data_IF_606854204095
#
_entry.id   IF_606854204095
#
_cell.length_a   1.000
_cell.length_b   1.000
_cell.length_c   1.000
_cell.angle_alpha   90.00
_cell.angle_beta   90.00
_cell.angle_gamma   90.00
#
_symmetry.space_group_name_H-M   'P 1'
#
loop_
_entity.id
_entity.type
_entity.pdbx_description
1 polymer ?
#
# COMPACT_ATOMS: atom_id res chain seq x y z
N UNK A 1 -20.80 6.74 6.56
CA UNK A 1 -19.43 5.96 6.96
C UNK A 1 -19.05 5.97 5.68
N UNK A 2 -17.39 6.35 5.80
CA UNK A 2 -16.47 6.55 4.46
C UNK A 2 -16.68 5.33 4.09
N UNK A 3 -16.96 4.83 2.39
CA UNK A 3 -17.12 4.20 1.29
C UNK A 3 -16.21 4.26 0.40
N UNK A 4 -15.12 3.86 0.56
CA UNK A 4 -13.79 3.95 -0.12
C UNK A 4 -13.54 2.69 -1.48
N UNK A 5 -14.80 2.73 -2.02
CA UNK A 5 -14.91 1.36 -2.89
C UNK A 5 -14.06 1.53 -3.75
N UNK A 6 -12.83 0.94 -3.94
CA UNK A 6 -11.47 1.05 -4.34
C UNK A 6 -12.32 0.21 -5.85
N UNK A 7 -12.15 0.80 -7.19
CA UNK A 7 -11.99 0.93 -8.40
C UNK A 7 -11.20 0.36 -9.61
N UNK A 8 -9.73 0.82 -9.01
CA UNK A 8 -8.47 0.84 -9.69
C UNK A 8 -7.29 0.42 -8.71
N UNK A 9 -6.74 0.02 -9.02
CA UNK A 9 -5.50 0.13 -8.23
C UNK A 9 -4.37 -0.06 -8.71
N UNK A 10 -2.98 0.47 -8.93
CA UNK A 10 -1.89 0.56 -10.08
C UNK A 10 -0.75 0.70 -9.10
N UNK A 11 0.24 -1.02 -9.23
CA UNK A 11 1.33 -0.61 -8.53
C UNK A 11 2.71 -0.74 -9.96
N UNK A 12 3.20 0.62 -9.86
CA UNK A 12 4.02 1.18 -10.72
C UNK A 12 5.73 1.50 -10.99
N UNK A 13 6.63 0.79 -11.51
CA UNK A 13 7.79 1.27 -11.33
C UNK A 13 8.39 2.78 -12.34
N UNK A 14 8.35 3.88 -11.60
CA UNK A 14 8.55 5.21 -12.52
C UNK A 14 10.25 5.05 -12.34
N UNK A 15 10.72 4.15 -11.62
CA UNK A 15 12.03 4.83 -12.00
C UNK A 15 13.30 3.70 -11.50
N UNK A 16 14.49 3.43 -11.51
CA UNK A 16 15.16 2.31 -11.32
C UNK A 16 15.03 1.71 -9.85
N UNK A 17 14.61 3.07 -8.97
CA UNK A 17 14.53 2.17 -7.79
C UNK A 17 13.13 2.96 -6.82
N UNK A 18 11.95 3.48 -7.59
CA UNK A 18 11.15 4.07 -7.54
C UNK A 18 9.87 3.16 -7.71
N UNK A 19 8.76 3.10 -7.31
CA UNK A 19 7.80 2.69 -7.00
C UNK A 19 6.80 3.77 -6.52
N UNK A 20 5.37 3.58 -7.63
CA UNK A 20 4.12 4.61 -7.03
C UNK A 20 2.89 3.47 -6.58
N UNK A 21 2.42 3.51 -5.76
CA UNK A 21 1.45 3.04 -5.93
C UNK A 21 -0.03 4.07 -5.91
N UNK A 22 -0.51 3.87 -6.34
CA UNK A 22 -2.10 4.59 -7.51
C UNK A 22 -3.37 3.62 -7.00
N UNK A 23 -4.36 4.55 -6.34
CA UNK A 23 -5.47 3.78 -5.95
C UNK A 23 -6.73 4.92 -6.17
N UNK A 24 -7.75 4.75 -7.32
CA UNK A 24 -8.46 5.42 -7.55
C UNK A 24 -9.92 4.51 -6.89
N UNK A 25 -10.75 5.36 -6.16
CA UNK A 25 -11.99 4.93 -5.22
C UNK A 25 -13.11 6.02 -6.16
N UNK A 26 -13.98 4.86 -5.90
CA UNK A 26 -15.56 5.49 -6.19
C UNK A 26 -15.93 7.25 -5.48
N UNK A 27 -15.75 7.29 -4.05
CA UNK A 27 -16.46 8.13 -3.46
C UNK A 27 -15.35 9.39 -3.03
N UNK A 28 -15.96 10.52 -2.94
CA UNK A 28 -14.94 11.54 -2.10
C UNK A 28 -13.82 11.06 -1.16
N UNK A 29 -12.60 11.44 -1.15
CA UNK A 29 -11.60 11.11 0.29
C UNK A 29 -12.18 12.31 0.67
N UNK A 30 -12.32 12.17 2.05
CA UNK A 30 -12.27 12.86 2.79
C UNK A 30 -10.87 13.51 3.76
N UNK A 31 -11.04 14.93 3.60
CA UNK A 31 -9.64 15.91 3.39
C UNK A 31 -9.18 15.23 5.45
N UNK A 32 -10.70 15.11 6.47
CA UNK A 32 -10.55 15.07 7.97
C UNK A 32 -11.72 14.09 7.77
N UNK A 33 -11.27 12.45 8.58
CA UNK A 33 -12.20 11.60 8.59
C UNK A 33 -12.43 11.38 10.36
N UNK A 34 -13.65 11.29 10.76
CA UNK A 34 -14.25 11.13 12.36
C UNK A 34 -13.58 9.74 12.52
N UNK A 35 -12.01 9.62 13.04
CA UNK A 35 -11.48 8.65 13.57
C UNK A 35 -10.71 8.07 12.66
N UNK A 36 -9.79 6.76 12.61
CA UNK A 36 -9.46 6.18 11.68
C UNK A 36 -9.76 6.07 10.37
N UNK A 37 -9.15 6.48 9.80
CA UNK A 37 -9.24 5.63 7.69
C UNK A 37 -7.76 5.47 7.68
N UNK A 38 -7.70 4.15 6.72
CA UNK A 38 -6.76 3.82 6.06
C UNK A 38 -6.47 2.90 4.80
N UNK A 39 -5.67 3.44 3.84
CA UNK A 39 -5.45 2.33 2.76
C UNK A 39 -4.28 1.91 2.93
N UNK A 40 -4.17 0.37 2.68
CA UNK A 40 -2.90 -0.31 3.28
C UNK A 40 -2.58 -1.44 2.20
N UNK A 41 -1.74 -1.34 1.65
CA UNK A 41 -0.97 -2.49 0.62
C UNK A 41 -0.34 -2.90 1.03
N UNK A 42 -0.19 -4.59 1.03
CA UNK A 42 0.70 -5.27 1.31
C UNK A 42 1.55 -6.24 0.27
N UNK A 43 2.94 -5.90 0.35
CA UNK A 43 3.53 -5.84 -0.49
C UNK A 43 4.64 -7.27 -0.55
N UNK A 44 4.82 -8.38 -1.36
CA UNK A 44 5.47 -9.02 -1.54
C UNK A 44 6.69 -8.68 -2.47
N UNK A 45 7.89 -8.15 -1.89
CA UNK A 45 9.18 -8.07 -2.85
C UNK A 45 9.96 -9.29 -3.69
N UNK A 46 10.01 -10.24 -2.62
CA UNK A 46 10.24 -11.74 -3.46
C UNK A 46 9.19 -12.24 -3.72
N UNK A 47 9.27 -13.07 -4.83
CA UNK A 47 8.14 -13.71 -5.38
C UNK A 47 8.60 -15.08 -4.65
N UNK A 48 9.12 -15.11 -3.45
CA UNK A 48 9.36 -16.66 -2.92
C UNK A 48 8.63 -16.63 -1.72
N UNK A 49 7.72 -17.30 -1.24
CA UNK A 49 6.56 -17.63 -0.18
C UNK A 49 7.28 -17.95 1.06
N UNK A 50 8.86 -18.24 1.40
CA UNK A 50 9.52 -18.84 2.42
C UNK A 50 10.45 -17.69 3.23
N UNK A 51 10.11 -16.19 2.93
CA UNK A 51 11.15 -15.30 3.68
C UNK A 51 10.02 -14.33 4.38
N UNK A 52 8.87 -14.54 4.97
CA UNK A 52 8.32 -13.67 6.00
C UNK A 52 7.18 -14.51 6.53
N UNK A 53 6.85 -14.44 7.57
CA UNK A 53 5.97 -15.11 8.74
C UNK A 53 4.67 -14.68 7.92
N UNK A 54 3.96 -15.68 7.95
CA UNK A 54 2.47 -15.87 7.59
C UNK A 54 1.25 -14.52 8.72
N UNK A 55 0.82 -13.68 7.75
CA UNK A 55 -0.23 -12.84 8.47
C UNK A 55 -1.20 -13.23 7.77
N UNK A 56 -2.16 -13.99 7.51
CA UNK A 56 -3.32 -14.21 6.79
C UNK A 56 -3.04 -14.33 5.20
N UNK A 57 -2.59 -15.52 4.94
CA UNK A 57 -3.15 -15.37 3.08
C UNK A 57 -1.79 -14.73 2.27
N UNK A 58 -1.31 -13.56 2.65
CA UNK A 58 -0.17 -13.65 2.16
C UNK A 58 0.98 -12.83 2.91
N UNK A 59 2.35 -13.80 2.72
CA UNK A 59 3.55 -13.47 3.38
C UNK A 59 3.81 -11.86 2.49
N UNK A 60 4.17 -10.75 3.51
CA UNK A 60 4.48 -9.44 2.51
C UNK A 60 5.89 -9.09 3.49
N UNK A 61 6.38 -8.65 2.56
CA UNK A 61 8.24 -8.14 3.18
C UNK A 61 7.71 -6.62 3.88
N UNK A 62 6.55 -5.41 2.90
CA UNK A 62 6.61 -4.65 3.57
C UNK A 62 4.99 -4.28 3.71
N UNK A 63 4.63 -3.51 4.69
CA UNK A 63 3.30 -2.71 4.27
C UNK A 63 3.27 -0.95 4.00
N UNK A 64 2.76 -0.70 3.12
CA UNK A 64 1.94 0.97 3.05
C UNK A 64 1.31 1.31 2.96
N UNK A 65 1.24 1.95 4.87
CA UNK A 65 0.11 2.45 4.93
C UNK A 65 -0.23 3.74 4.47
N UNK A 66 -1.42 4.05 4.33
CA UNK A 66 -1.62 5.78 4.26
C UNK A 66 -2.86 5.81 4.97
N UNK A 67 -2.65 6.71 6.13
CA UNK A 67 -4.08 6.58 6.67
C UNK A 67 -4.32 8.01 7.34
N UNK A 68 -4.93 8.11 8.05
CA UNK A 68 -5.69 9.75 8.57
C UNK A 68 -5.99 9.30 10.36
N UNK A 69 -5.52 9.63 10.91
CA UNK A 69 -6.26 9.54 12.67
C UNK A 69 -6.46 11.01 12.91
N UNK A 70 -7.17 10.51 14.14
CA UNK A 70 -7.90 12.16 14.58
C UNK A 70 -6.88 12.86 15.72
N UNK A 71 -5.59 12.64 15.22
CA UNK A 71 -4.42 13.15 16.19
C UNK A 71 -3.78 13.86 14.69
N UNK A 72 -4.08 13.75 14.03
CA UNK A 72 -3.03 14.30 12.34
C UNK A 72 -3.72 15.10 11.82
N UNK A 73 -2.61 15.81 11.51
CA UNK A 73 -3.09 16.92 10.73
C UNK A 73 -3.65 17.01 9.50
N UNK A 74 -3.46 15.59 8.84
CA UNK A 74 -3.66 15.38 7.41
C UNK A 74 -3.49 14.23 7.05
N UNK A 75 -3.79 13.29 5.78
CA UNK A 75 -3.15 12.07 5.68
C UNK A 75 -1.62 11.91 5.67
N UNK A 76 -1.58 10.58 5.99
CA UNK A 76 0.00 10.70 6.36
C UNK A 76 0.48 8.94 5.69
N UNK A 77 1.86 8.88 5.20
CA UNK A 77 1.91 7.33 4.84
C UNK A 77 3.27 6.56 5.56
N UNK A 78 3.14 5.62 5.71
CA UNK A 78 4.38 4.86 6.49
C UNK A 78 4.50 3.61 5.49
N UNK A 79 5.54 3.28 5.87
CA UNK A 79 6.60 1.40 5.41
C UNK A 79 6.76 0.79 6.75
N UNK A 80 5.95 0.05 7.05
CA UNK A 80 6.42 -0.93 7.76
C UNK A 80 7.20 -2.02 6.86
N UNK A 81 8.54 -2.94 8.06
CA UNK A 81 9.35 -3.41 7.73
C UNK A 81 8.65 -4.99 8.46
N UNK A 82 8.28 -5.76 7.20
CA UNK A 82 7.61 -7.45 8.04
C UNK A 82 8.59 -8.56 7.95
N UNK A 83 9.31 -8.41 7.00
CA UNK A 83 10.29 -9.69 6.87
C UNK A 83 11.74 -8.91 7.14
N UNK A 84 12.70 -10.44 7.45
CA UNK A 84 14.34 -10.09 7.39
C UNK A 84 14.54 -9.04 6.08
N UNK A 85 14.12 -9.58 5.12
CA UNK A 85 14.52 -9.07 3.82
C UNK A 85 14.24 -7.62 3.70
N UNK A 86 13.00 -7.02 4.25
CA UNK A 86 12.67 -5.52 4.38
C UNK A 86 13.55 -5.03 5.32
N UNK A 87 13.48 -5.85 6.57
CA UNK A 87 14.32 -5.28 7.61
C UNK A 87 15.96 -4.28 7.41
N UNK A 88 16.30 -5.23 6.36
CA UNK A 88 17.93 -4.60 6.29
C UNK A 88 18.24 -3.49 5.08
N UNK A 89 16.58 -3.17 4.59
CA UNK A 89 16.90 -2.24 3.13
C UNK A 89 16.23 -1.01 4.22
N UNK A 90 16.38 0.35 3.21
CA UNK A 90 16.05 1.50 4.01
C UNK A 90 14.47 1.80 2.21
N UNK A 91 13.32 2.19 3.00
CA UNK A 91 12.47 2.55 2.01
C UNK A 91 12.18 3.96 2.69
N UNK A 92 11.78 5.12 1.75
CA UNK A 92 11.47 6.26 1.55
C UNK A 92 10.23 6.44 1.26
N UNK A 93 9.26 7.56 1.39
CA UNK A 93 8.14 8.20 1.04
C UNK A 93 8.87 9.16 0.63
N UNK A 94 8.54 9.25 -1.02
CA UNK A 94 9.16 10.49 -1.95
C UNK A 94 7.92 11.69 -1.69
N UNK A 95 6.70 10.81 -2.07
CA UNK A 95 5.52 11.84 -1.95
C UNK A 95 4.24 11.20 -1.62
N UNK A 96 3.37 11.74 -1.18
CA UNK A 96 1.81 11.13 -0.92
C UNK A 96 1.07 12.39 -1.23
N UNK A 97 0.05 11.72 -2.57
CA UNK A 97 -1.12 12.33 -2.77
C UNK A 97 -2.62 12.04 -2.19
N UNK A 98 -3.40 13.29 -2.00
CA UNK A 98 -4.53 12.36 -1.79
C UNK A 98 -5.77 13.13 -1.80
N UNK A 99 -6.54 13.28 -3.36
CA UNK A 99 -6.92 14.51 -3.52
C UNK A 99 -8.43 13.72 -4.21
N UNK A 100 -9.55 14.16 -4.07
CA UNK A 100 -11.07 13.88 -4.51
C UNK A 100 -10.61 11.91 -4.47
N UNK A 101 -11.11 11.75 -5.74
CA UNK A 101 -11.63 10.19 -5.55
C UNK A 101 -10.06 9.32 -5.54
N UNK A 102 -8.39 10.03 -5.46
CA UNK A 102 -6.91 9.17 -5.65
C UNK A 102 -6.22 9.67 -4.74
N UNK A 103 -6.05 8.34 -4.75
CA UNK A 103 -4.65 8.13 -3.28
C UNK A 103 -3.33 7.72 -3.69
N UNK A 104 -2.44 8.21 -3.80
CA UNK A 104 -1.11 7.76 -4.72
C UNK A 104 0.16 8.32 -3.57
N UNK A 105 0.78 6.85 -3.51
CA UNK A 105 2.19 7.01 -2.67
C UNK A 105 3.37 6.75 -3.75
N UNK A 106 4.10 7.38 -3.54
CA UNK A 106 5.57 7.31 -4.68
C UNK A 106 6.65 6.84 -3.31
N UNK A 107 7.82 5.89 -3.09
CA UNK A 107 8.24 5.00 -2.53
C UNK A 107 9.46 5.24 -3.17
N UNK A 108 10.88 5.31 -2.56
CA UNK A 108 12.04 4.65 -3.21
C UNK A 108 12.87 3.83 -2.37
N UNK A 109 13.59 3.19 -3.30
CA UNK A 109 14.58 2.01 -2.25
C UNK A 109 15.15 0.93 -3.14
N UNK A 110 16.38 1.15 -2.63
CA UNK A 110 17.51 -0.18 -3.27
C UNK A 110 17.05 -1.41 -3.74
N UNK A 111 15.84 -2.13 -3.27
CA UNK A 111 15.12 -3.27 -2.89
C UNK A 111 14.69 -2.82 -4.53
N UNK A 112 14.06 -2.05 -4.98
CA UNK A 112 13.46 -2.08 -6.20
C UNK A 112 14.16 -2.27 -7.53
N UNK A 113 15.63 -2.18 -7.27
CA UNK A 113 16.15 -2.40 -8.51
C UNK A 113 16.28 -3.88 -8.93
N UNK A 114 15.97 -4.82 -8.32
CA UNK A 114 16.34 -6.29 -8.33
C UNK A 114 14.66 -6.70 -8.57
N UNK A 115 13.44 -5.77 -8.49
CA UNK A 115 12.01 -6.66 -8.63
C UNK A 115 11.93 -6.75 -9.89
N UNK A 116 11.49 -8.41 -9.89
CA UNK A 116 11.15 -8.80 -11.27
C UNK A 116 9.26 -8.48 -10.89
N UNK A 117 8.19 -9.64 -11.25
CA UNK A 117 7.08 -9.34 -10.33
C UNK A 117 6.75 -9.37 -8.87
N UNK A 118 5.95 -8.87 -8.77
CA UNK A 118 5.65 -8.44 -6.89
C UNK A 118 3.94 -8.73 -6.82
N UNK A 119 3.90 -9.64 -6.17
CA UNK A 119 2.48 -9.71 -5.44
C UNK A 119 1.86 -8.77 -4.17
N UNK A 120 0.58 -8.25 -4.49
CA UNK A 120 0.27 -7.11 -3.51
C UNK A 120 -1.00 -7.32 -3.76
N UNK A 121 -1.76 -6.73 -2.42
CA UNK A 121 -3.22 -6.38 -2.22
C UNK A 121 -3.24 -5.42 -1.59
N UNK A 122 -4.34 -4.50 -1.87
CA UNK A 122 -4.81 -3.42 -1.24
C UNK A 122 -5.79 -3.55 -0.52
N UNK A 123 -6.09 -3.25 0.87
CA UNK A 123 -6.89 -2.98 1.49
C UNK A 123 -7.70 -1.58 2.08
N UNK A 124 -9.03 -1.46 2.33
CA UNK A 124 -9.38 -0.38 2.87
C UNK A 124 -9.74 -0.34 4.38
N UNK A 125 -9.69 0.07 5.18
CA UNK A 125 -9.87 0.60 6.89
C UNK A 125 -10.70 1.62 6.70
N UNK A 126 -11.86 1.43 7.97
CA UNK A 126 -12.37 3.12 8.27
C UNK A 126 -12.80 2.06 9.63
N UNK A 127 -12.38 3.33 10.92
CA UNK A 127 -12.82 3.13 12.06
C UNK A 127 -12.61 1.55 12.68
N UNK A 128 -11.26 1.14 11.96
CA UNK A 128 -10.44 -0.45 12.48
C UNK A 128 -11.48 -1.51 11.73
N UNK A 129 -12.11 -0.86 10.73
CA UNK A 129 -13.25 -2.73 10.01
C UNK A 129 -12.72 -2.23 8.93
N UNK A 130 -12.34 -3.61 8.49
CA UNK A 130 -11.91 -3.38 6.63
C UNK A 130 -13.32 -3.33 5.93
N UNK A 131 -13.09 -2.80 4.80
CA UNK A 131 -14.54 -1.98 4.53
C UNK A 131 -14.15 -2.43 2.79
N UNK A 132 -12.73 -2.48 2.44
CA UNK A 132 -12.81 -3.04 0.94
C UNK A 132 -11.16 -3.42 0.52
N UNK A 133 -11.19 -4.78 -0.37
CA UNK A 133 -9.72 -5.63 -0.58
C UNK A 133 -10.28 -5.88 -2.47
N UNK A 134 -8.91 -5.26 -2.63
CA UNK A 134 -8.77 -5.80 -3.96
C UNK A 134 -7.43 -6.41 -4.17
N UNK A 135 -6.94 -7.29 -4.81
CA UNK A 135 -8.03 -8.47 -5.72
C UNK A 135 -9.21 -9.10 -4.18
N UNK A 136 -10.69 -9.04 -4.45
CA UNK A 136 -11.03 -9.94 -3.59
C UNK A 136 -10.90 -11.02 -2.77
N UNK A 137 -10.08 -12.03 -3.74
CA UNK A 137 -9.62 -13.45 -3.25
C UNK A 137 -7.51 -13.16 -3.40
N UNK A 138 -7.53 -13.61 -4.08
CA UNK A 138 -5.49 -13.86 -4.28
C UNK A 138 -5.01 -12.64 -4.61
N UNK A 139 -3.67 -12.63 -4.21
CA UNK A 139 -2.94 -11.34 -5.18
C UNK A 139 -2.68 -11.25 -5.70
N UNK A 140 -2.52 -9.90 -6.37
CA UNK A 140 -2.28 -9.45 -7.91
C UNK A 140 -0.88 -9.54 -8.46
N UNK A 141 -0.95 -10.61 -9.18
CA UNK A 141 0.99 -10.43 -9.60
C UNK A 141 1.11 -8.89 -10.45
N UNK A 142 1.94 -8.09 -10.09
CA UNK A 142 2.35 -6.76 -11.09
C UNK A 142 3.69 -6.68 -11.58
N UNK A 143 4.10 -7.23 -13.11
CA UNK A 143 5.16 -7.10 -13.39
C UNK A 143 5.21 -5.35 -13.70
N UNK A 144 6.79 -5.42 -12.93
CA UNK A 144 6.93 -4.32 -12.86
C UNK A 144 8.05 -3.95 -13.70
N UNK A 145 7.66 -3.46 -14.91
CA UNK A 145 8.64 -3.33 -16.29
C UNK A 145 9.60 -2.17 -15.91
#
# INVERSE_FOLDING_TARGET
MADYDIRRVTLERKGIKTLELTCDVAGDIEKKTAGYAMFMAKVDLDNNLKTGQEAEGLGSDINIRIYQDANSRGWQAIVDKVSPVSASEEFAIDKLSVRLHRVSVKLTSKAFKRLGPVRFVLMAEAQGTAIDRVPDKDAMVVNLD
#
